data_IF_569103503754
#
_entry.id   IF_569103503754
#
_cell.length_a   1.000
_cell.length_b   1.000
_cell.length_c   1.000
_cell.angle_alpha   90.00
_cell.angle_beta   90.00
_cell.angle_gamma   90.00
#
_symmetry.space_group_name_H-M   'P 1'
#
loop_
_entity.id
_entity.type
_entity.pdbx_description
1 polymer ?
#
# COMPACT_ATOMS: atom_id res chain seq x y z
N UNK A 1 -27.42 -21.05 43.05
CA UNK A 1 -27.58 -22.67 43.02
C UNK A 1 -26.26 -22.75 41.90
N UNK A 2 -25.25 -23.19 42.84
CA UNK A 2 -25.11 -24.23 43.76
C UNK A 2 -24.06 -25.15 42.51
N UNK A 3 -23.01 -25.51 42.34
CA UNK A 3 -22.29 -26.37 43.73
C UNK A 3 -20.48 -26.73 43.21
N UNK A 4 -19.39 -27.00 43.72
CA UNK A 4 -18.75 -27.31 44.55
C UNK A 4 -17.03 -26.95 44.79
N UNK A 5 -16.82 -26.34 45.36
CA UNK A 5 -15.24 -26.62 46.40
C UNK A 5 -15.40 -28.04 46.25
N UNK A 6 -13.76 -28.77 46.07
CA UNK A 6 -13.21 -29.14 47.23
C UNK A 6 -11.85 -29.93 46.86
N UNK A 7 -10.70 -30.12 46.70
CA UNK A 7 -9.96 -30.13 47.88
C UNK A 7 -8.52 -29.71 47.83
N UNK A 8 -8.39 -28.61 49.02
CA UNK A 8 -7.12 -28.31 49.56
C UNK A 8 -6.20 -29.73 49.99
N UNK A 9 -4.80 -29.87 50.10
CA UNK A 9 -3.84 -30.71 51.22
C UNK A 9 -2.49 -29.98 50.82
N UNK A 10 -2.36 -29.46 51.74
CA UNK A 10 -0.99 -28.83 52.02
C UNK A 10 -0.13 -30.60 52.05
N UNK A 11 1.25 -30.72 52.03
CA UNK A 11 2.19 -31.21 52.46
C UNK A 11 3.45 -30.85 52.29
N UNK A 12 4.28 -30.83 54.29
CA UNK A 12 5.44 -29.98 54.03
C UNK A 12 6.62 -30.46 52.96
N UNK A 13 7.99 -30.04 53.08
CA UNK A 13 9.52 -29.76 52.41
C UNK A 13 10.26 -30.96 53.10
N UNK A 14 11.09 -31.90 52.49
CA UNK A 14 12.64 -31.45 52.92
C UNK A 14 13.35 -31.15 51.93
N UNK A 15 14.03 -30.20 52.21
CA UNK A 15 15.44 -29.49 51.51
C UNK A 15 16.45 -30.72 51.51
N UNK A 16 17.07 -30.69 49.83
CA UNK A 16 18.70 -31.01 49.88
C UNK A 16 19.14 -30.49 48.83
N UNK A 17 20.62 -30.08 49.03
CA UNK A 17 21.45 -29.03 48.37
C UNK A 17 22.15 -30.38 47.07
N UNK A 18 21.96 -29.69 45.90
CA UNK A 18 22.41 -30.31 45.05
C UNK A 18 23.24 -28.96 43.88
N UNK A 19 24.38 -28.56 43.91
CA UNK A 19 25.40 -28.56 42.84
C UNK A 19 24.74 -28.33 41.26
N UNK A 20 24.94 -26.56 40.72
CA UNK A 20 24.85 -26.14 39.89
C UNK A 20 25.63 -26.49 38.06
N UNK A 21 24.82 -27.09 37.89
CA UNK A 21 25.45 -27.54 36.43
C UNK A 21 24.53 -26.62 35.45
N UNK A 22 25.59 -25.73 34.56
CA UNK A 22 25.27 -24.80 33.90
C UNK A 22 25.07 -25.52 32.44
N UNK A 23 24.27 -25.48 31.95
CA UNK A 23 23.96 -26.10 30.28
C UNK A 23 25.00 -24.81 29.60
N UNK A 24 25.76 -24.74 29.10
CA UNK A 24 26.11 -24.57 27.86
C UNK A 24 25.67 -24.67 26.96
N UNK A 25 24.75 -24.10 26.42
CA UNK A 25 23.99 -24.15 25.09
C UNK A 25 24.68 -22.85 24.57
N UNK A 26 25.26 -23.05 23.91
CA UNK A 26 25.75 -21.68 22.06
C UNK A 26 24.68 -22.31 21.36
N UNK A 27 23.66 -20.94 20.79
CA UNK A 27 22.81 -21.06 20.26
C UNK A 27 23.41 -21.19 18.52
N UNK A 28 22.89 -22.12 18.41
CA UNK A 28 23.63 -23.23 16.79
C UNK A 28 23.13 -21.90 15.79
N UNK A 29 24.36 -21.47 15.65
CA UNK A 29 24.12 -20.44 13.91
C UNK A 29 23.98 -21.24 13.09
N UNK A 30 22.43 -21.27 12.51
CA UNK A 30 22.40 -22.27 11.49
C UNK A 30 22.81 -21.21 10.27
N UNK A 31 23.61 -22.02 9.89
CA UNK A 31 24.85 -21.74 8.98
C UNK A 31 23.72 -21.94 7.58
N UNK A 32 23.03 -20.65 7.14
CA UNK A 32 22.19 -20.27 5.76
C UNK A 32 23.84 -20.47 4.60
N UNK A 33 23.54 -21.44 3.73
CA UNK A 33 24.48 -21.83 2.75
C UNK A 33 24.10 -20.25 2.23
N UNK A 34 25.57 -19.57 2.25
CA UNK A 34 25.55 -18.42 1.52
C UNK A 34 25.58 -18.27 0.01
N UNK A 35 24.05 -18.43 -0.62
CA UNK A 35 24.22 -18.57 -2.26
C UNK A 35 25.30 -17.69 -2.69
N UNK A 36 26.33 -18.13 -3.73
CA UNK A 36 26.85 -17.23 -4.12
C UNK A 36 25.94 -16.26 -5.44
N UNK A 37 27.14 -14.81 -5.26
CA UNK A 37 26.48 -14.10 -5.96
C UNK A 37 26.10 -14.99 -7.47
N UNK A 38 26.94 -15.37 -8.41
CA UNK A 38 26.80 -16.01 -9.45
C UNK A 38 25.58 -16.96 -9.90
N UNK A 39 24.88 -17.87 -8.30
CA UNK A 39 24.00 -18.29 -8.34
C UNK A 39 22.44 -17.72 -8.23
N UNK A 40 22.83 -16.74 -7.50
CA UNK A 40 21.69 -15.69 -7.28
C UNK A 40 21.39 -14.97 -8.50
N UNK A 41 22.02 -14.59 -9.00
CA UNK A 41 22.06 -13.51 -10.74
C UNK A 41 21.88 -14.96 -11.64
N UNK A 42 21.79 -16.11 -11.53
CA UNK A 42 21.23 -17.14 -12.34
C UNK A 42 19.50 -17.31 -12.11
N UNK A 43 18.93 -17.24 -10.53
CA UNK A 43 17.96 -17.22 -10.34
C UNK A 43 17.28 -15.91 -10.35
N UNK A 44 17.60 -14.90 -10.52
CA UNK A 44 16.97 -13.63 -10.88
C UNK A 44 16.64 -13.38 -12.47
N UNK A 45 17.41 -14.21 -13.22
CA UNK A 45 17.29 -14.33 -14.50
C UNK A 45 16.51 -14.99 -14.83
N UNK A 46 16.09 -16.55 -13.84
CA UNK A 46 15.12 -16.99 -14.31
C UNK A 46 13.51 -16.93 -14.31
N UNK A 47 13.52 -15.86 -12.77
CA UNK A 47 12.42 -15.47 -12.21
C UNK A 47 12.12 -14.22 -13.19
N UNK A 48 13.31 -13.52 -13.56
CA UNK A 48 12.57 -12.03 -14.71
C UNK A 48 12.04 -13.02 -16.00
N UNK A 49 12.36 -13.74 -15.92
CA UNK A 49 11.98 -14.03 -17.93
C UNK A 49 10.75 -15.02 -17.78
N UNK A 50 9.89 -14.50 -18.25
CA UNK A 50 8.66 -14.74 -18.82
C UNK A 50 9.18 -15.60 -19.71
N UNK A 51 9.50 -16.25 -20.50
CA UNK A 51 10.09 -17.70 -21.64
C UNK A 51 10.61 -18.55 -20.50
N UNK A 52 11.09 -18.39 -19.18
CA UNK A 52 11.06 -19.78 -18.49
C UNK A 52 10.16 -20.50 -18.21
N UNK A 53 10.53 -21.87 -18.59
CA UNK A 53 9.32 -22.91 -17.81
C UNK A 53 9.05 -22.58 -16.60
N UNK A 54 7.46 -22.83 -16.31
CA UNK A 54 6.88 -22.24 -15.07
C UNK A 54 7.34 -23.22 -13.97
N UNK A 55 7.70 -24.74 -14.12
CA UNK A 55 8.53 -25.08 -12.96
C UNK A 55 9.55 -24.39 -12.40
N UNK A 56 10.75 -24.55 -13.55
CA UNK A 56 12.10 -23.22 -13.24
C UNK A 56 11.96 -22.15 -12.62
N UNK A 57 10.76 -21.16 -12.93
CA UNK A 57 10.54 -20.56 -12.20
C UNK A 57 10.04 -20.47 -11.27
N UNK A 58 9.02 -20.97 -10.66
CA UNK A 58 8.89 -21.40 -9.32
C UNK A 58 9.65 -22.15 -8.28
N UNK A 59 10.78 -23.03 -8.67
CA UNK A 59 11.53 -23.38 -7.89
C UNK A 59 12.63 -22.07 -7.72
N UNK A 60 12.88 -21.43 -8.75
CA UNK A 60 13.57 -20.17 -8.46
C UNK A 60 13.00 -18.73 -7.09
N UNK A 61 12.11 -18.75 -7.59
CA UNK A 61 11.06 -18.03 -6.45
C UNK A 61 11.17 -18.57 -4.99
N UNK A 62 11.19 -19.61 -5.44
CA UNK A 62 11.41 -20.57 -3.78
C UNK A 62 12.77 -20.68 -2.97
N UNK A 63 13.51 -21.00 -3.98
CA UNK A 63 15.14 -20.83 -3.06
C UNK A 63 15.39 -19.04 -3.10
N UNK A 64 14.65 -18.40 -3.57
CA UNK A 64 15.24 -16.74 -3.53
C UNK A 64 14.54 -16.79 -2.62
N UNK A 65 13.26 -16.93 -2.19
CA UNK A 65 12.06 -16.50 -0.80
C UNK A 65 13.16 -17.03 0.37
N UNK A 66 14.01 -18.45 0.01
CA UNK A 66 14.46 -18.95 1.74
C UNK A 66 15.60 -17.88 1.41
N UNK A 67 16.11 -17.04 0.74
CA UNK A 67 17.47 -16.64 1.45
C UNK A 67 16.81 -15.25 2.07
N UNK A 68 15.53 -14.95 2.30
CA UNK A 68 15.07 -13.57 2.88
C UNK A 68 16.46 -12.28 3.53
N UNK A 69 17.15 -11.74 1.84
CA UNK A 69 18.20 -10.93 1.78
C UNK A 69 17.34 -9.54 1.36
N UNK A 70 18.11 -8.76 1.25
CA UNK A 70 18.63 -7.57 -0.20
C UNK A 70 17.82 -7.75 -1.06
N UNK A 71 19.26 -8.50 -1.70
CA UNK A 71 18.94 -9.29 -2.87
C UNK A 71 17.91 -10.27 -3.68
N UNK A 72 18.10 -10.95 -2.75
CA UNK A 72 16.74 -11.40 -2.73
C UNK A 72 15.55 -11.38 -3.33
N UNK A 73 14.83 -10.36 -2.51
CA UNK A 73 13.88 -9.52 -2.59
C UNK A 73 13.53 -8.36 -3.60
N UNK A 74 14.70 -7.68 -4.00
CA UNK A 74 14.96 -7.14 -5.44
C UNK A 74 14.82 -7.94 -6.88
N UNK A 75 15.71 -9.40 -6.28
CA UNK A 75 15.43 -10.40 -7.21
C UNK A 75 14.11 -10.93 -7.73
N UNK A 76 13.04 -10.88 -6.45
CA UNK A 76 11.45 -11.50 -6.41
C UNK A 76 11.05 -10.25 -7.27
N UNK A 77 11.32 -9.27 -6.79
CA UNK A 77 10.34 -7.77 -7.44
C UNK A 77 9.81 -8.29 -8.90
N UNK A 78 11.51 -8.67 -9.72
CA UNK A 78 10.97 -8.29 -11.14
C UNK A 78 10.16 -9.75 -11.65
N UNK A 79 9.60 -10.47 -10.51
CA UNK A 79 8.21 -11.10 -11.33
C UNK A 79 6.79 -10.37 -11.34
N UNK A 80 7.21 -9.28 -10.84
CA UNK A 80 5.69 -8.58 -11.02
C UNK A 80 5.61 -7.98 -12.31
N UNK A 81 6.93 -7.66 -13.13
CA UNK A 81 6.99 -6.77 -14.27
C UNK A 81 6.66 -7.67 -15.69
N UNK A 82 5.73 -8.74 -15.10
CA UNK A 82 5.11 -9.25 -16.32
C UNK A 82 3.69 -10.49 -15.88
N UNK A 83 2.90 -10.42 -17.11
CA UNK A 83 1.71 -11.18 -16.78
C UNK A 83 2.06 -12.20 -17.60
N UNK A 84 1.34 -13.74 -17.40
CA UNK A 84 1.46 -15.07 -17.79
C UNK A 84 0.31 -15.43 -18.04
N UNK A 85 -0.03 -16.19 -18.79
CA UNK A 85 -1.40 -17.18 -19.30
C UNK A 85 -1.03 -18.93 -19.00
N UNK A 86 -1.63 -19.71 -18.13
CA UNK A 86 -2.72 -19.35 -17.12
C UNK A 86 -2.86 -18.10 -16.63
N UNK A 87 -3.96 -17.27 -15.89
CA UNK A 87 -3.51 -16.51 -14.95
C UNK A 87 -3.85 -17.22 -13.75
N UNK A 88 -4.04 -18.40 -13.22
CA UNK A 88 -3.96 -19.16 -12.25
C UNK A 88 -2.54 -18.94 -11.82
N UNK A 89 -2.11 -19.22 -12.65
CA UNK A 89 -0.24 -19.64 -12.68
C UNK A 89 0.65 -18.47 -12.15
N UNK A 90 0.19 -17.86 -13.07
CA UNK A 90 0.50 -16.57 -12.83
C UNK A 90 0.05 -15.66 -11.29
N UNK A 91 -0.78 -15.65 -10.95
CA UNK A 91 -0.93 -15.67 -9.42
C UNK A 91 0.08 -16.28 -8.38
N UNK A 92 -0.52 -17.73 -8.76
CA UNK A 92 0.53 -18.35 -7.69
C UNK A 92 1.90 -17.98 -7.92
N UNK A 93 2.64 -17.60 -8.87
CA UNK A 93 3.81 -17.26 -8.94
C UNK A 93 4.00 -15.90 -8.06
N UNK A 94 2.95 -15.03 -8.34
CA UNK A 94 3.04 -13.70 -7.46
C UNK A 94 3.29 -13.54 -6.42
N UNK A 95 2.13 -14.78 -5.87
CA UNK A 95 1.98 -14.87 -4.52
C UNK A 95 3.17 -15.33 -3.73
N UNK A 96 3.72 -16.31 -4.49
CA UNK A 96 4.82 -17.07 -3.86
C UNK A 96 6.02 -15.66 -3.89
N UNK A 97 6.08 -15.22 -4.80
CA UNK A 97 7.29 -14.40 -5.14
C UNK A 97 6.85 -13.25 -3.81
N UNK A 98 5.59 -12.77 -3.60
CA UNK A 98 5.39 -11.86 -2.73
C UNK A 98 5.21 -12.33 -1.06
N UNK A 99 5.24 -13.42 -1.00
CA UNK A 99 5.81 -14.57 0.44
C UNK A 99 7.11 -14.01 0.42
N UNK A 100 8.01 -14.43 -0.43
CA UNK A 100 9.76 -14.43 -0.56
C UNK A 100 10.15 -12.98 0.21
N UNK A 101 9.35 -12.03 -0.41
CA UNK A 101 9.53 -10.68 -0.04
C UNK A 101 9.38 -10.31 1.11
N UNK A 102 8.09 -10.66 1.79
CA UNK A 102 7.45 -11.03 3.02
C UNK A 102 8.91 -11.63 4.40
N UNK A 103 9.02 -12.84 3.48
CA UNK A 103 10.37 -13.48 4.48
C UNK A 103 11.74 -12.72 4.86
N UNK A 104 11.81 -11.86 4.07
CA UNK A 104 12.76 -10.82 4.05
C UNK A 104 12.99 -9.37 4.89
N UNK A 105 11.49 -9.53 5.52
CA UNK A 105 10.67 -8.30 6.03
C UNK A 105 11.54 -6.41 6.21
N UNK A 106 11.70 -6.08 6.60
CA UNK A 106 11.94 -4.17 6.39
C UNK A 106 13.02 -4.33 5.75
N UNK A 107 14.47 -5.34 5.83
CA UNK A 107 15.22 -4.85 4.82
C UNK A 107 14.86 -5.01 2.99
N UNK A 108 13.99 -5.63 2.96
CA UNK A 108 12.98 -5.40 1.54
C UNK A 108 12.67 -3.37 0.90
N UNK A 109 12.55 -2.92 2.35
CA UNK A 109 11.99 -1.36 1.80
C UNK A 109 12.76 -0.90 0.54
N UNK A 110 13.84 -0.95 1.22
CA UNK A 110 14.65 -0.10 -0.01
C UNK A 110 15.00 -0.50 -1.47
N UNK A 111 14.47 -2.27 -1.76
CA UNK A 111 14.33 -2.90 -3.02
C UNK A 111 13.06 -2.29 -3.83
N UNK A 112 11.63 -2.13 -2.69
CA UNK A 112 10.44 -2.31 -2.96
C UNK A 112 10.69 -0.70 -3.49
N UNK A 113 10.84 0.69 -2.55
CA UNK A 113 10.81 1.89 -3.34
C UNK A 113 11.65 1.76 -4.52
N UNK A 114 12.70 1.50 -4.65
CA UNK A 114 13.74 1.56 -6.16
C UNK A 114 12.57 0.71 -7.48
N UNK A 115 12.21 -0.17 -6.56
CA UNK A 115 11.33 -0.85 -7.60
C UNK A 115 10.12 -0.26 -8.41
N UNK A 116 8.96 0.62 -7.36
CA UNK A 116 8.11 1.19 -7.23
C UNK A 116 8.12 2.62 -8.26
N UNK A 117 9.44 2.79 -8.18
CA UNK A 117 10.02 4.07 -8.96
C UNK A 117 9.50 4.35 -10.02
N UNK A 118 9.70 2.69 -10.77
CA UNK A 118 9.96 2.09 -12.46
C UNK A 118 8.45 1.04 -12.72
N UNK A 119 7.82 0.83 -11.64
CA UNK A 119 7.08 0.00 -11.93
C UNK A 119 5.34 0.85 -12.53
N UNK A 120 5.07 -0.65 -13.60
CA UNK A 120 3.91 -0.57 -14.23
C UNK A 120 2.83 0.04 -13.80
N UNK A 121 2.77 -1.16 -12.53
CA UNK A 121 1.62 -1.42 -11.55
C UNK A 121 2.40 -1.88 -10.00
N UNK A 122 2.01 -1.21 -8.69
CA UNK A 122 1.78 -1.09 -7.84
C UNK A 122 1.14 -2.23 -6.77
N UNK A 123 0.10 -3.04 -7.55
CA UNK A 123 -0.55 -3.60 -6.72
C UNK A 123 0.20 -4.83 -5.86
N UNK A 124 1.19 -5.29 -6.18
CA UNK A 124 2.09 -6.81 -5.65
C UNK A 124 2.91 -5.58 -4.36
N UNK A 125 3.90 -4.99 -5.18
CA UNK A 125 4.52 -3.51 -4.02
C UNK A 125 3.55 -3.55 -2.63
N UNK A 126 2.64 -2.39 -2.99
CA UNK A 126 1.73 -2.20 -2.04
C UNK A 126 1.27 -3.36 -1.43
N UNK A 127 1.20 -4.76 -1.68
CA UNK A 127 0.54 -5.74 -0.47
C UNK A 127 1.52 -6.30 -0.08
N UNK A 128 3.09 -6.14 -0.21
CA UNK A 128 4.04 -6.50 0.73
C UNK A 128 4.32 -5.49 1.84
N UNK A 129 4.19 -3.90 0.95
CA UNK A 129 4.37 -3.13 2.41
C UNK A 129 3.95 -3.34 3.27
N UNK A 130 2.27 -3.64 3.13
CA UNK A 130 1.30 -3.57 3.77
C UNK A 130 2.15 -5.08 5.22
N UNK A 131 2.60 -5.50 4.83
CA UNK A 131 2.73 -6.90 5.83
C UNK A 131 4.36 -6.85 6.52
N UNK A 132 5.12 -5.79 5.64
CA UNK A 132 6.64 -5.92 6.78
C UNK A 132 6.34 -3.94 7.05
N UNK A 133 6.49 -3.33 6.81
CA UNK A 133 5.56 -2.03 7.16
C UNK A 133 4.92 -2.07 8.89
N UNK A 134 5.24 -1.87 10.09
CA UNK A 134 4.60 -1.59 11.02
C UNK A 134 3.42 -0.84 10.67
N UNK A 135 2.06 -0.77 11.42
CA UNK A 135 0.43 -0.44 10.97
C UNK A 135 0.77 1.66 11.35
N UNK A 136 1.88 1.45 12.45
CA UNK A 136 1.87 3.21 12.74
C UNK A 136 2.71 3.76 11.64
N UNK A 137 3.71 2.78 10.76
CA UNK A 137 4.56 3.82 9.90
C UNK A 137 4.08 3.63 8.68
N UNK A 138 3.00 2.75 8.49
CA UNK A 138 2.54 2.35 6.62
C UNK A 138 2.22 3.87 5.98
N UNK A 139 1.57 4.99 6.43
CA UNK A 139 1.41 6.17 6.56
C UNK A 139 2.35 6.55 5.27
N UNK A 140 3.61 6.64 6.47
CA UNK A 140 5.02 7.40 6.01
C UNK A 140 5.68 6.88 4.88
N UNK A 141 5.55 5.40 4.67
CA UNK A 141 6.08 4.67 3.60
C UNK A 141 5.34 4.72 2.12
N UNK A 142 3.76 5.21 2.17
CA UNK A 142 3.02 5.23 1.68
C UNK A 142 3.13 6.86 0.69
N UNK A 143 3.26 8.05 1.63
CA UNK A 143 3.44 9.03 1.48
C UNK A 143 4.85 9.09 0.88
N UNK A 144 6.07 8.68 1.32
CA UNK A 144 7.17 8.35 0.69
C UNK A 144 7.58 8.00 -0.63
N UNK A 145 6.67 7.10 -1.06
CA UNK A 145 6.44 6.92 -2.35
C UNK A 145 5.77 7.55 -3.35
N UNK A 146 4.70 8.12 -2.89
CA UNK A 146 4.10 9.34 -3.55
C UNK A 146 4.74 10.39 -3.73
N UNK A 147 5.51 11.25 -2.94
CA UNK A 147 6.47 11.88 -2.98
C UNK A 147 7.22 11.73 -4.75
N UNK A 148 7.71 10.61 -4.81
CA UNK A 148 8.16 9.74 -6.21
C UNK A 148 7.60 10.96 -7.21
N UNK A 149 6.23 11.07 -7.44
CA UNK A 149 5.48 11.43 -8.77
C UNK A 149 4.91 13.00 -8.43
N UNK A 150 4.91 13.65 -9.21
CA UNK A 150 4.76 14.58 -9.64
C UNK A 150 3.00 15.19 -10.10
N UNK A 151 2.46 15.93 -10.19
CA UNK A 151 1.42 16.43 -11.22
C UNK A 151 1.42 16.41 -12.66
N UNK A 152 2.99 16.39 -12.89
CA UNK A 152 3.36 16.47 -14.84
C UNK A 152 3.01 14.90 -15.56
N UNK A 153 2.69 15.35 -16.96
CA UNK A 153 2.90 14.03 -17.84
C UNK A 153 3.49 13.03 -17.39
N UNK A 154 2.58 11.54 -17.19
CA UNK A 154 3.14 10.51 -17.05
C UNK A 154 2.97 9.64 -18.40
N UNK A 155 3.10 8.60 -19.04
CA UNK A 155 3.00 7.86 -19.96
C UNK A 155 2.05 6.87 -19.03
N UNK A 156 2.54 5.92 -17.73
CA UNK A 156 1.24 5.27 -17.53
C UNK A 156 1.18 5.96 -15.99
N UNK A 157 -0.39 6.28 -15.92
CA UNK A 157 -0.59 6.85 -14.55
C UNK A 157 -0.59 5.78 -13.34
N UNK A 158 -0.98 4.82 -14.06
CA UNK A 158 -1.79 3.72 -12.94
C UNK A 158 -0.87 3.74 -11.41
N UNK A 159 0.64 3.37 -11.60
CA UNK A 159 1.18 3.17 -10.32
C UNK A 159 1.08 4.80 -9.47
N UNK A 160 0.93 5.80 -9.64
CA UNK A 160 0.15 7.35 -9.02
C UNK A 160 -0.69 7.22 -8.75
N UNK A 161 -2.22 6.50 -9.50
CA UNK A 161 -3.49 6.31 -9.18
C UNK A 161 -3.90 5.34 -8.40
N UNK A 162 -2.97 4.03 -8.07
CA UNK A 162 -2.76 3.30 -6.95
C UNK A 162 -1.96 3.58 -5.39
N UNK A 163 -1.75 4.45 -5.59
CA UNK A 163 -0.93 5.06 -4.54
C UNK A 163 -2.12 6.16 -3.57
N UNK A 164 -2.77 7.16 -4.58
CA UNK A 164 -3.59 7.89 -3.75
C UNK A 164 -5.18 7.14 -3.61
N UNK A 165 -5.23 6.22 -4.48
CA UNK A 165 -6.55 4.83 -3.93
C UNK A 165 -6.09 4.29 -2.67
N UNK A 166 -4.95 3.85 -2.60
CA UNK A 166 -4.80 3.14 -0.88
C UNK A 166 -4.53 4.32 -0.01
N UNK A 167 -4.08 5.70 -0.36
CA UNK A 167 -4.18 6.39 0.83
C UNK A 167 -5.46 7.18 1.34
N UNK A 168 -6.70 6.70 0.31
CA UNK A 168 -8.23 6.90 0.88
C UNK A 168 -8.57 5.88 1.72
N UNK A 169 -7.37 5.21 2.40
CA UNK A 169 -8.01 4.54 4.10
C UNK A 169 -7.60 5.27 5.00
N UNK A 170 -6.52 6.20 4.37
CA UNK A 170 -5.92 6.64 6.26
C UNK A 170 -6.72 8.34 6.28
N UNK A 171 -7.13 8.56 7.10
CA UNK A 171 -8.26 9.63 7.45
C UNK A 171 -7.18 10.61 8.08
N UNK A 172 -6.46 11.06 7.66
CA UNK A 172 -4.87 11.72 8.47
C UNK A 172 -5.18 13.23 7.58
N UNK A 173 -4.34 14.74 8.39
CA UNK A 173 -4.67 15.18 7.42
C UNK A 173 -2.94 15.51 6.43
N UNK A 174 -2.26 14.65 7.28
CA UNK A 174 -1.14 14.37 6.18
C UNK A 174 -1.25 13.67 5.11
N UNK A 175 -2.15 12.90 4.96
CA UNK A 175 -2.48 12.41 3.63
C UNK A 175 -3.41 12.99 3.14
N UNK A 176 -4.54 13.83 3.41
CA UNK A 176 -4.93 14.74 2.78
C UNK A 176 -4.41 15.70 1.90
N UNK A 177 -3.55 16.36 2.45
CA UNK A 177 -2.19 17.61 2.52
C UNK A 177 -1.65 16.88 1.38
N UNK A 178 -1.25 15.91 1.07
CA UNK A 178 0.02 15.33 -0.07
C UNK A 178 -1.10 14.90 -1.31
N UNK A 179 -2.56 14.53 -1.26
CA UNK A 179 -3.07 14.65 -2.22
C UNK A 179 -3.49 15.71 -2.93
N UNK A 180 -4.09 16.25 -1.91
CA UNK A 180 -4.71 17.74 -2.81
C UNK A 180 -4.16 18.37 -4.19
N UNK A 181 -2.55 18.12 -4.03
CA UNK A 181 -1.93 18.74 -5.26
C UNK A 181 -2.16 17.87 -6.64
N UNK A 182 -2.68 16.91 -6.10
CA UNK A 182 -3.15 15.70 -7.71
C UNK A 182 -4.66 15.99 -8.51
N UNK A 183 -5.13 17.04 -7.63
CA UNK A 183 -6.12 17.79 -8.11
C UNK A 183 -6.33 18.43 -9.41
N UNK A 184 -4.58 19.17 -9.57
CA UNK A 184 -4.39 19.63 -10.71
C UNK A 184 -3.58 18.69 -11.49
N UNK A 185 -3.30 17.75 -11.31
CA UNK A 185 -2.87 16.71 -12.49
C UNK A 185 -2.65 16.65 -13.58
N UNK A 186 -2.17 16.52 -14.72
CA UNK A 186 -2.41 16.91 -16.10
C UNK A 186 -3.38 15.60 -16.65
N UNK A 187 -3.27 14.39 -15.74
CA UNK A 187 -4.30 13.33 -16.28
C UNK A 187 -5.37 13.58 -15.73
N UNK A 188 -6.93 12.81 -16.20
CA UNK A 188 -7.98 13.18 -16.19
C UNK A 188 -8.07 12.29 -15.08
N UNK A 189 -7.61 11.02 -14.79
CA UNK A 189 -8.29 9.78 -14.29
C UNK A 189 -7.07 9.99 -12.72
N UNK A 190 -6.19 10.76 -12.56
CA UNK A 190 -5.10 11.20 -11.18
C UNK A 190 -6.51 11.70 -10.66
N UNK A 191 -6.79 13.30 -11.61
CA UNK A 191 -7.91 14.09 -10.68
C UNK A 191 -9.26 13.45 -10.18
N UNK A 192 -9.74 12.74 -11.33
CA UNK A 192 -10.58 11.98 -10.70
C UNK A 192 -10.42 11.36 -9.13
N UNK A 193 -9.01 10.02 -8.95
CA UNK A 193 -9.02 9.40 -8.12
C UNK A 193 -8.81 10.12 -6.79
N UNK A 194 -7.96 11.23 -7.27
CA UNK A 194 -7.83 12.07 -6.28
C UNK A 194 -8.98 12.86 -5.52
N UNK A 195 -9.74 13.21 -6.11
CA UNK A 195 -11.32 14.55 -5.74
C UNK A 195 -11.69 12.55 -5.10
N UNK A 196 -11.85 11.40 -5.30
CA UNK A 196 -12.33 10.76 -4.62
C UNK A 196 -11.85 10.41 -3.17
N UNK A 197 -10.77 10.41 -3.28
CA UNK A 197 -9.71 10.05 -2.06
C UNK A 197 -9.65 10.94 -0.88
N UNK A 198 -10.05 12.27 -1.42
CA UNK A 198 -10.10 13.78 -0.45
C UNK A 198 -11.28 13.38 0.08
N UNK A 199 -12.59 12.93 -0.28
CA UNK A 199 -13.55 12.52 -0.02
C UNK A 199 -13.88 11.34 0.76
N UNK A 200 -13.22 10.45 0.46
CA UNK A 200 -13.26 9.19 1.48
C UNK A 200 -12.73 9.79 3.21
N UNK A 201 -11.34 10.73 2.55
CA UNK A 201 -11.06 11.26 4.03
C UNK A 201 -11.98 11.72 4.63
N UNK A 202 -12.87 12.93 4.51
CA UNK A 202 -13.59 13.41 4.67
C UNK A 202 -13.80 14.45 5.43
N UNK A 203 -12.40 15.40 5.25
CA UNK A 203 -12.34 16.27 6.39
C UNK A 203 -12.68 17.74 5.61
N UNK A 204 -13.56 18.44 6.00
CA UNK A 204 -14.38 19.67 5.38
C UNK A 204 -12.75 20.67 5.13
N UNK A 205 -11.57 20.81 5.76
CA UNK A 205 -10.50 21.58 4.88
C UNK A 205 -9.89 21.34 3.22
N UNK A 206 -10.27 19.96 2.52
CA UNK A 206 -10.58 19.84 1.43
C UNK A 206 -11.43 20.54 0.08
N UNK A 207 -12.80 21.35 1.13
CA UNK A 207 -13.75 21.68 0.56
C UNK A 207 -13.10 22.95 -0.40
N UNK A 208 -12.06 23.93 -0.18
CA UNK A 208 -11.72 24.87 -0.79
C UNK A 208 -10.85 24.42 -1.84
N UNK A 209 -9.62 23.45 -2.23
CA UNK A 209 -9.11 22.84 -3.05
C UNK A 209 -10.00 22.00 -4.02
N UNK A 210 -11.18 21.61 -3.52
CA UNK A 210 -11.94 20.89 -4.59
C UNK A 210 -12.77 21.74 -5.44
N UNK A 211 -13.23 23.22 -4.81
CA UNK A 211 -14.06 23.72 -5.06
C UNK A 211 -13.06 24.98 -6.38
N UNK A 212 -11.56 24.78 -5.96
CA UNK A 212 -10.49 25.38 -6.91
C UNK A 212 -10.41 24.58 -8.16
N UNK A 213 -10.69 23.18 -7.84
CA UNK A 213 -10.30 22.43 -8.96
C UNK A 213 -11.57 22.44 -9.99
N UNK A 214 -12.72 22.39 -9.74
CA UNK A 214 -13.97 22.38 -9.90
C UNK A 214 -14.06 23.64 -10.82
N UNK A 215 -13.48 24.47 -10.72
CA UNK A 215 -13.82 25.77 -11.36
C UNK A 215 -12.69 25.59 -12.94
N UNK A 216 -11.50 24.76 -12.35
CA UNK A 216 -10.50 24.82 -13.74
C UNK A 216 -11.08 23.64 -14.60
N UNK A 217 -11.93 22.81 -14.03
CA UNK A 217 -11.79 21.51 -14.68
C UNK A 217 -12.81 21.55 -15.71
N UNK A 218 -12.52 20.45 -16.74
CA UNK A 218 -12.89 20.72 -18.21
C UNK A 218 -13.24 19.41 -18.48
N UNK A 219 -13.23 18.29 -17.39
CA UNK A 219 -13.96 17.18 -17.90
C UNK A 219 -15.31 16.76 -17.10
N UNK A 220 -15.95 17.01 -17.70
CA UNK A 220 -17.34 16.35 -16.92
C UNK A 220 -17.41 15.32 -15.93
N UNK A 221 -16.54 14.10 -16.20
CA UNK A 221 -15.95 13.21 -15.53
C UNK A 221 -16.09 13.72 -13.69
N UNK A 222 -15.24 14.18 -13.79
CA UNK A 222 -14.45 14.98 -12.89
C UNK A 222 -15.32 15.91 -12.26
N UNK A 223 -15.91 17.16 -12.89
CA UNK A 223 -16.96 17.83 -12.52
C UNK A 223 -18.16 17.02 -11.56
N UNK A 224 -18.57 16.14 -11.76
CA UNK A 224 -19.77 15.02 -11.74
C UNK A 224 -18.87 14.53 -10.62
N UNK A 225 -18.08 13.69 -10.73
CA UNK A 225 -17.47 13.34 -9.13
C UNK A 225 -17.14 14.30 -7.60
N UNK A 226 -16.79 15.50 -8.20
CA UNK A 226 -16.40 16.39 -7.20
C UNK A 226 -17.87 16.97 -6.86
N UNK A 227 -19.06 17.65 -7.69
CA UNK A 227 -20.35 17.72 -7.14
C UNK A 227 -21.07 16.89 -6.54
N UNK A 228 -21.00 15.38 -6.82
CA UNK A 228 -21.51 14.54 -5.93
C UNK A 228 -20.89 14.31 -4.59
N UNK A 229 -19.44 14.34 -4.52
CA UNK A 229 -18.93 14.41 -3.57
C UNK A 229 -19.24 15.36 -2.68
N UNK A 230 -19.51 16.26 -2.70
CA UNK A 230 -19.77 17.79 -1.96
C UNK A 230 -21.01 17.58 -1.36
N UNK A 231 -22.12 17.43 -2.60
CA UNK A 231 -23.46 16.27 -1.67
C UNK A 231 -23.61 16.07 -1.17
N UNK A 232 -23.13 14.56 -0.90
CA UNK A 232 -22.92 13.45 -0.15
C UNK A 232 -22.06 13.61 1.00
N UNK A 233 -21.34 14.66 0.50
CA UNK A 233 -20.25 15.06 2.17
C UNK A 233 -21.33 16.13 3.38
N UNK A 234 -22.33 16.69 2.02
CA UNK A 234 -22.94 17.67 2.95
C UNK A 234 -22.29 18.82 4.00
N UNK A 235 -20.92 19.26 3.36
CA UNK A 235 -20.41 19.91 3.90
C UNK A 235 -21.24 21.92 4.17
N UNK A 236 -21.08 22.24 5.23
CA UNK A 236 -21.33 23.99 5.20
C UNK A 236 -20.19 24.55 4.63
N UNK A 237 -20.32 24.98 3.79
CA UNK A 237 -19.85 26.24 2.97
C UNK A 237 -20.01 27.44 3.59
N UNK A 238 -18.80 28.40 3.61
CA UNK A 238 -18.78 29.62 3.68
C UNK A 238 -19.56 30.25 2.58
N UNK A 239 -19.78 31.48 3.11
CA UNK A 239 -20.38 32.17 1.93
C UNK A 239 -19.88 32.34 0.43
N UNK A 240 -18.49 32.53 0.67
CA UNK A 240 -17.88 32.90 -0.32
C UNK A 240 -17.42 31.61 -1.18
N UNK A 241 -17.44 30.81 -0.33
CA UNK A 241 -16.90 28.99 -1.13
C UNK A 241 -18.82 28.68 -1.82
N UNK A 242 -19.17 29.10 -1.21
CA UNK A 242 -21.17 28.54 -1.88
C UNK A 242 -21.43 29.55 -3.06
N UNK A 243 -21.06 30.97 -3.13
CA UNK A 243 -20.39 31.71 -4.17
C UNK A 243 -19.95 31.04 -5.77
N UNK A 244 -18.63 30.53 -5.18
CA UNK A 244 -17.66 29.71 -5.88
C UNK A 244 -18.40 28.18 -6.82
N UNK A 245 -19.01 27.56 -5.47
CA UNK A 245 -19.95 26.17 -5.91
C UNK A 245 -20.88 26.23 -7.12
N UNK A 246 -21.56 27.78 -6.72
CA UNK A 246 -22.14 27.82 -7.71
C UNK A 246 -22.49 28.25 -9.10
N UNK A 247 -21.24 29.29 -9.37
CA UNK A 247 -20.31 29.22 -10.45
C UNK A 247 -20.11 28.06 -10.99
N UNK A 248 -19.34 27.14 -10.62
CA UNK A 248 -18.95 26.06 -11.06
C UNK A 248 -19.33 24.86 -11.22
N UNK A 249 -20.55 24.21 -10.67
CA UNK A 249 -21.39 23.16 -10.02
C UNK A 249 -21.54 22.76 -11.78
N UNK A 250 -21.44 21.71 -12.22
CA UNK A 250 -22.59 21.06 -13.60
C UNK A 250 -23.87 20.88 -13.18
N UNK A 251 -25.13 21.01 -14.38
CA UNK A 251 -26.20 21.02 -14.46
C UNK A 251 -26.84 19.66 -13.44
N UNK A 252 -27.50 19.58 -12.96
CA UNK A 252 -28.26 18.84 -11.90
C UNK A 252 -27.83 18.88 -10.58
N UNK A 253 -27.14 19.84 -10.33
CA UNK A 253 -26.68 20.63 -8.50
C UNK A 253 -26.84 22.05 -8.59
N UNK A 254 -27.32 22.59 -6.94
CA UNK A 254 -27.41 23.98 -6.97
C UNK A 254 -26.92 23.63 -5.13
N UNK A 255 -26.56 25.15 -5.16
CA UNK A 255 -25.85 25.31 -3.39
C UNK A 255 -27.66 26.09 -2.77
N UNK A 256 -28.07 25.69 -1.82
CA UNK A 256 -28.76 25.87 -0.44
C UNK A 256 -28.25 25.52 0.51
N UNK A 257 -28.73 26.99 1.62
CA UNK A 257 -28.54 27.14 2.71
C UNK A 257 -27.35 26.41 2.77
N UNK A 258 -25.81 26.78 1.88
CA UNK A 258 -24.31 26.93 1.95
C UNK A 258 -24.32 25.44 1.65
N UNK A 259 -24.81 24.17 1.36
CA UNK A 259 -24.67 22.69 1.08
C UNK A 259 -24.88 22.57 -0.60
N UNK A 260 -24.19 21.93 -1.07
CA UNK A 260 -24.79 21.59 -2.36
C UNK A 260 -25.61 20.47 -2.25
N UNK A 261 -26.41 20.50 -3.35
CA UNK A 261 -27.72 19.59 -3.26
C UNK A 261 -28.18 19.34 -4.90
N UNK A 262 -28.71 18.36 -4.98
CA UNK A 262 -29.50 17.94 -6.12
C UNK A 262 -30.37 18.76 -6.78
N UNK A 263 -30.15 19.87 -7.91
CA UNK A 263 -30.60 20.47 -8.91
C UNK A 263 -32.13 20.12 -9.37
#
# INVERSE_FOLDING_TARGET
MGLFDLFSKKSAAPASTAEAAQPKGSPAKSKGKEVSARELGRLARVVSNKLSQNYDRQEAIEQLGALASVDSARALLRRFDFTMEPSITDQDEKEAAARGIVAAGIVALEPIHAYCARAESLTWPLKVLRQIVPAEQIVDELLTLLDQFDTEYMRNPEPKIQLITVLAEYRTNEVREAVEPFLGDVNEAVRFHASGTLFSIGDVASAEPLLAALAEEESLRVKNRIARGLEQAGWSLSAELAQRAEASLPPGYAVRDGRVIPG
#
